data_IF_058307669769
#
_entry.id   IF_058307669769
#
_cell.length_a   1.000
_cell.length_b   1.000
_cell.length_c   1.000
_cell.angle_alpha   90.00
_cell.angle_beta   90.00
_cell.angle_gamma   90.00
#
_symmetry.space_group_name_H-M   'P 1'
#
loop_
_entity.id
_entity.type
_entity.pdbx_description
1 polymer ?
#
# COMPACT_ATOMS: atom_id res chain seq x y z
N UNK A 1 -6.31 22.47 8.00
CA UNK A 1 -6.93 22.50 6.24
C UNK A 1 -5.35 22.27 5.23
N UNK A 2 -3.94 22.46 5.85
CA UNK A 2 -3.38 22.03 4.89
C UNK A 2 -2.22 20.97 4.97
N UNK A 3 -2.65 20.01 5.74
CA UNK A 3 -2.00 18.66 5.68
C UNK A 3 -2.74 17.45 4.76
N UNK A 4 -3.64 17.67 4.20
CA UNK A 4 -4.46 17.10 3.39
C UNK A 4 -4.12 17.14 2.08
N UNK A 5 -3.31 18.03 1.95
CA UNK A 5 -2.54 18.24 0.75
C UNK A 5 -1.14 17.59 0.40
N UNK A 6 -0.35 16.95 1.41
CA UNK A 6 0.89 16.57 1.45
C UNK A 6 0.21 14.63 1.01
N UNK A 7 -0.57 14.30 1.78
CA UNK A 7 -0.93 12.74 1.38
C UNK A 7 -1.35 12.08 -0.14
N UNK A 8 -1.85 13.68 -0.71
CA UNK A 8 -2.59 13.67 -2.01
C UNK A 8 -1.40 14.06 -2.48
N UNK A 9 -0.19 14.74 -2.25
CA UNK A 9 0.88 15.29 -3.34
C UNK A 9 2.08 14.11 -3.32
N UNK A 10 2.05 12.91 -2.59
CA UNK A 10 2.77 11.70 -3.37
C UNK A 10 1.65 10.93 -4.28
N UNK A 11 0.71 11.26 -4.38
CA UNK A 11 -0.38 10.67 -5.52
C UNK A 11 0.12 11.32 -6.68
N UNK A 12 0.23 12.76 -6.60
CA UNK A 12 0.23 14.03 -7.52
C UNK A 12 1.24 14.23 -8.07
N UNK A 13 2.66 13.85 -7.69
CA UNK A 13 3.95 14.27 -8.32
C UNK A 13 3.82 12.94 -9.30
N UNK A 14 3.09 12.51 -9.32
CA UNK A 14 3.23 10.87 -10.47
C UNK A 14 3.01 11.63 -11.87
N UNK A 15 2.25 12.63 -12.19
CA UNK A 15 1.84 13.24 -12.99
C UNK A 15 2.98 13.76 -14.42
N UNK A 16 4.06 13.68 -14.14
CA UNK A 16 4.87 14.31 -15.15
C UNK A 16 6.02 13.57 -15.94
N UNK A 17 6.04 12.61 -15.88
CA UNK A 17 7.07 11.88 -16.82
C UNK A 17 6.19 10.78 -17.32
N UNK A 18 6.15 11.08 -19.26
CA UNK A 18 5.52 10.45 -19.81
C UNK A 18 7.18 9.46 -20.38
N UNK A 19 7.35 8.05 -20.43
CA UNK A 19 7.56 7.23 -21.28
C UNK A 19 6.80 6.31 -21.36
N UNK A 20 6.33 6.11 -22.67
CA UNK A 20 5.44 4.46 -23.12
C UNK A 20 6.42 3.00 -22.99
N UNK A 21 6.54 2.53 -21.77
CA UNK A 21 6.88 1.35 -21.79
C UNK A 21 5.52 0.63 -21.21
N UNK A 22 4.95 -0.21 -21.46
CA UNK A 22 3.80 -0.87 -21.42
C UNK A 22 3.91 -2.36 -20.17
N UNK A 23 5.19 -2.25 -19.88
CA UNK A 23 6.42 -3.14 -18.77
C UNK A 23 5.70 -2.77 -17.85
N UNK A 24 4.60 -3.48 -17.44
CA UNK A 24 4.44 -2.92 -15.79
C UNK A 24 2.62 -3.20 -15.14
N UNK A 25 2.12 -3.97 -16.05
CA UNK A 25 0.91 -4.65 -15.67
C UNK A 25 0.92 -5.95 -14.71
N UNK A 26 0.09 -5.85 -14.02
CA UNK A 26 0.07 -6.94 -12.87
C UNK A 26 -0.99 -8.08 -13.33
N UNK A 27 -0.79 -8.70 -12.50
CA UNK A 27 -2.05 -10.30 -12.35
C UNK A 27 -2.19 -10.02 -11.14
N UNK A 28 -3.70 -9.92 -10.46
CA UNK A 28 -3.95 -9.22 -8.59
C UNK A 28 -5.28 -10.19 -8.43
N UNK A 29 -5.02 -11.73 -8.10
CA UNK A 29 -6.78 -12.18 -7.68
C UNK A 29 -7.11 -11.49 -6.53
N UNK A 30 -8.46 -10.93 -6.89
CA UNK A 30 -9.08 -10.41 -5.67
C UNK A 30 -9.15 -11.15 -4.66
N UNK A 31 -9.34 -11.79 -3.47
CA UNK A 31 -9.45 -12.02 -2.62
C UNK A 31 -11.06 -12.39 -2.23
N UNK A 32 -11.98 -13.78 -1.66
CA UNK A 32 -12.84 -13.87 -1.47
C UNK A 32 -13.78 -12.69 -0.79
N UNK A 33 -14.97 -12.24 -1.32
CA UNK A 33 -15.28 -11.13 -0.31
C UNK A 33 -14.87 -9.45 -0.75
N UNK A 34 -13.96 -9.55 -1.45
CA UNK A 34 -13.55 -8.25 -1.97
C UNK A 34 -14.42 -8.07 -3.47
N UNK A 35 -13.90 -6.47 -3.76
CA UNK A 35 -13.39 -6.05 -5.10
C UNK A 35 -12.51 -5.58 -5.55
N UNK A 36 -11.99 -6.22 -6.94
CA UNK A 36 -10.70 -5.60 -7.10
C UNK A 36 -10.81 -4.53 -8.42
N UNK A 37 -10.75 -3.46 -8.22
CA UNK A 37 -10.71 -2.74 -8.92
C UNK A 37 -9.13 -2.07 -10.00
N UNK A 38 -8.88 -2.05 -11.44
CA UNK A 38 -7.75 -1.60 -11.55
C UNK A 38 -7.93 -0.76 -12.54
N UNK A 39 -7.49 1.02 -12.54
CA UNK A 39 -7.69 1.57 -12.98
C UNK A 39 -6.44 2.22 -13.81
N UNK A 40 -6.34 2.53 -14.92
CA UNK A 40 -5.29 3.12 -15.72
C UNK A 40 -5.60 4.57 -15.92
N UNK A 41 -4.61 5.01 -14.52
CA UNK A 41 -4.28 6.48 -14.21
C UNK A 41 -4.06 7.66 -16.11
N UNK A 42 -4.04 8.72 -15.89
CA UNK A 42 -3.81 9.92 -17.62
C UNK A 42 -2.34 9.68 -17.65
N UNK A 43 -1.52 9.22 -16.61
CA UNK A 43 0.11 9.15 -16.85
C UNK A 43 0.16 7.55 -17.74
N UNK A 44 -0.45 6.58 -18.00
CA UNK A 44 -0.72 5.37 -18.09
C UNK A 44 -0.38 4.33 -17.16
N UNK A 45 0.00 4.87 -15.93
CA UNK A 45 0.07 3.98 -14.60
C UNK A 45 -1.04 3.13 -14.26
N UNK A 46 -0.96 1.59 -14.28
CA UNK A 46 -2.10 0.98 -13.67
C UNK A 46 -2.19 1.32 -12.29
N UNK A 47 -3.31 1.54 -11.40
CA UNK A 47 -3.42 1.54 -10.05
C UNK A 47 -4.48 0.46 -9.58
N UNK A 48 -4.16 -0.46 -8.76
CA UNK A 48 -4.86 -1.53 -8.24
C UNK A 48 -5.71 -1.20 -6.95
N UNK A 49 -6.70 -1.26 -7.09
CA UNK A 49 -7.68 -1.22 -5.47
C UNK A 49 -8.26 -2.13 -5.07
N UNK A 50 -7.99 -2.68 -4.14
CA UNK A 50 -8.79 -4.22 -3.39
C UNK A 50 -9.58 -3.53 -1.97
N UNK A 51 -11.02 -3.66 -2.45
CA UNK A 51 -11.89 -2.78 -1.05
C UNK A 51 -12.71 -4.43 -0.82
N UNK A 52 -12.97 -4.23 0.63
CA UNK A 52 -13.89 -5.32 1.43
C UNK A 52 -14.69 -4.38 2.64
N UNK A 53 -15.72 -4.61 2.37
CA UNK A 53 -16.87 -4.43 2.78
C UNK A 53 -17.41 -5.18 4.14
N UNK A 54 -16.70 -4.79 5.01
CA UNK A 54 -17.53 -5.73 6.67
C UNK A 54 -18.50 -5.14 6.89
N UNK A 55 -19.51 -6.58 7.85
CA UNK A 55 -21.30 -5.69 8.18
C UNK A 55 -20.58 -4.57 9.02
N UNK A 56 -21.40 -3.30 9.46
CA UNK A 56 -21.08 -2.50 10.20
C UNK A 56 -19.71 -2.02 10.59
N UNK A 57 -18.34 -1.77 9.81
CA UNK A 57 -17.30 -1.52 9.66
C UNK A 57 -16.77 -0.65 8.59
N UNK A 58 -15.63 0.43 9.13
CA UNK A 58 -15.26 1.22 7.96
C UNK A 58 -14.51 0.24 6.91
N UNK A 59 -14.70 0.34 5.49
CA UNK A 59 -13.86 -0.41 4.65
C UNK A 59 -12.41 -0.20 4.80
N UNK A 60 -11.87 -1.46 4.76
CA UNK A 60 -10.91 -1.97 4.12
C UNK A 60 -10.23 -1.63 2.85
N UNK A 61 -9.16 -1.18 2.40
CA UNK A 61 -8.75 -1.24 1.35
C UNK A 61 -6.95 -1.71 1.09
N UNK A 62 -6.68 -2.43 -0.19
CA UNK A 62 -5.59 -2.66 -0.25
C UNK A 62 -4.95 -1.95 -1.74
N UNK A 63 -3.89 -0.80 -1.38
CA UNK A 63 -4.24 -0.54 -2.71
C UNK A 63 -2.36 -0.40 -3.19
N UNK A 64 -1.91 -0.62 -4.75
CA UNK A 64 -1.19 -1.21 -4.85
C UNK A 64 -0.73 -0.09 -6.41
N UNK A 65 0.39 0.08 -6.86
CA UNK A 65 0.85 0.80 -8.34
C UNK A 65 2.67 0.59 -8.19
N UNK A 66 2.70 0.63 -9.48
CA UNK A 66 3.89 0.69 -10.32
C UNK A 66 4.45 2.32 -9.63
N UNK A 67 5.72 2.29 -9.14
CA UNK A 67 6.60 3.24 -8.16
C UNK A 67 7.06 4.22 -9.20
N UNK A 68 6.97 5.22 -9.63
CA UNK A 68 7.10 6.03 -10.56
C UNK A 68 8.46 6.62 -11.16
N UNK A 69 9.61 5.73 -9.98
CA UNK A 69 10.65 6.65 -10.43
C UNK A 69 11.92 4.86 -10.03
N UNK A 70 13.03 4.85 -11.16
CA UNK A 70 13.92 3.76 -11.31
C UNK A 70 14.45 4.21 -9.62
N UNK A 71 14.38 2.75 -8.90
CA UNK A 71 15.29 3.00 -7.55
C UNK A 71 16.00 1.28 -7.68
N UNK A 72 17.01 1.07 -6.68
CA UNK A 72 17.68 -0.11 -6.61
C UNK A 72 17.05 -0.80 -5.76
N UNK A 73 17.08 -2.10 -5.66
CA UNK A 73 16.28 -2.72 -4.72
C UNK A 73 17.00 -2.81 -3.41
N UNK A 74 17.98 -2.23 -3.24
CA UNK A 74 18.29 -2.07 -1.61
C UNK A 74 17.54 -0.80 -1.09
N UNK A 75 17.15 -0.02 -2.06
CA UNK A 75 16.82 1.55 -1.37
C UNK A 75 15.07 1.39 -1.12
N UNK A 76 14.67 -0.04 -1.48
CA UNK A 76 13.43 -0.47 -0.82
C UNK A 76 12.74 -0.40 0.50
N UNK A 77 13.89 -0.87 1.37
CA UNK A 77 13.47 -1.23 2.81
C UNK A 77 14.02 0.36 3.48
N UNK A 78 14.98 1.09 3.33
CA UNK A 78 15.01 2.61 3.80
C UNK A 78 13.63 3.19 3.33
N UNK A 79 13.25 2.81 2.15
CA UNK A 79 12.02 3.97 1.75
C UNK A 79 11.09 3.37 2.65
N UNK A 80 10.54 2.28 2.74
CA UNK A 80 9.39 1.80 3.35
C UNK A 80 9.27 2.41 4.67
N UNK A 81 10.91 1.91 5.69
CA UNK A 81 10.87 2.37 6.99
C UNK A 81 10.47 3.80 7.08
N UNK A 82 10.88 4.80 6.26
CA UNK A 82 11.11 6.54 6.07
C UNK A 82 9.58 6.68 5.32
N UNK A 83 8.88 6.21 5.13
CA UNK A 83 7.38 6.26 4.88
C UNK A 83 6.30 5.99 5.63
N UNK A 84 6.93 4.80 6.73
CA UNK A 84 6.15 4.41 7.65
C UNK A 84 6.36 5.14 8.93
N UNK A 85 7.50 5.81 8.98
CA UNK A 85 7.83 6.35 10.46
C UNK A 85 6.71 7.96 10.19
N UNK A 86 6.66 8.57 8.97
CA UNK A 86 6.11 10.28 8.40
C UNK A 86 4.61 9.08 8.50
N UNK A 87 4.35 8.66 7.87
CA UNK A 87 2.90 8.14 8.05
C UNK A 87 2.50 8.05 9.78
N UNK A 88 3.19 7.71 10.55
CA UNK A 88 2.69 6.70 12.33
C UNK A 88 2.61 8.24 12.63
N UNK A 89 3.74 9.38 12.40
CA UNK A 89 3.83 10.86 12.64
C UNK A 89 2.84 11.34 12.42
N UNK A 90 2.67 11.51 11.27
CA UNK A 90 0.89 12.12 10.93
C UNK A 90 -0.26 11.66 11.45
N UNK A 91 -0.44 10.10 11.23
CA UNK A 91 -1.94 9.94 11.79
C UNK A 91 -2.05 10.16 13.67
N UNK A 92 -0.74 9.99 14.14
CA UNK A 92 -0.70 10.12 15.46
C UNK A 92 -0.78 11.34 16.13
N UNK A 93 -0.59 12.48 15.16
CA UNK A 93 -0.84 14.32 14.89
C UNK A 93 -1.63 14.05 14.75
N UNK A 94 -2.60 13.97 13.93
CA UNK A 94 -4.29 14.96 13.28
C UNK A 94 -4.98 13.60 14.06
N UNK A 95 -4.70 13.22 15.51
CA UNK A 95 -6.06 13.27 16.25
C UNK A 95 -7.23 12.29 16.41
N UNK A 96 -7.46 11.95 14.97
CA UNK A 96 -8.30 11.35 14.40
C UNK A 96 -8.51 9.59 14.58
N UNK A 97 -7.22 8.85 15.02
CA UNK A 97 -6.81 7.74 15.31
C UNK A 97 -5.87 7.94 16.64
N UNK A 98 -6.44 6.91 17.66
CA UNK A 98 -5.97 6.63 18.71
C UNK A 98 -4.24 5.50 18.35
N UNK A 99 -3.74 6.05 18.71
CA UNK A 99 -1.80 5.17 18.89
C UNK A 99 -2.20 5.12 20.43
N UNK A 100 -1.95 3.40 20.79
CA UNK A 100 -1.19 3.55 22.49
C UNK A 100 0.05 3.76 22.52
N UNK A 101 0.04 3.66 23.65
CA UNK A 101 1.65 3.99 24.29
C UNK A 101 2.59 3.73 23.69
N UNK A 102 2.35 2.20 23.88
CA UNK A 102 3.43 0.81 23.49
C UNK A 102 3.45 0.48 22.23
N UNK A 103 2.27 0.84 21.09
CA UNK A 103 2.10 1.10 19.19
C UNK A 103 3.52 1.11 19.03
N UNK A 104 4.26 -0.07 18.46
CA UNK A 104 5.38 0.67 17.66
C UNK A 104 4.81 0.20 16.57
N UNK A 105 6.06 0.97 14.99
CA UNK A 105 5.95 0.41 13.60
C UNK A 105 6.80 -1.22 13.41
N UNK A 106 6.03 -1.84 12.92
CA UNK A 106 6.76 -3.63 12.69
C UNK A 106 6.99 -3.45 11.45
N UNK A 107 8.08 -4.25 11.40
CA UNK A 107 9.29 -4.21 9.95
C UNK A 107 9.10 -6.09 9.50
N UNK A 108 8.63 -6.21 8.15
CA UNK A 108 8.69 -7.63 7.85
C UNK A 108 8.92 -7.84 6.39
N UNK A 109 9.81 -8.76 6.01
CA UNK A 109 10.28 -9.38 4.71
C UNK A 109 9.09 -9.72 4.08
N UNK A 110 8.87 -9.55 2.45
CA UNK A 110 8.17 -10.13 1.55
C UNK A 110 9.24 -11.31 0.80
N UNK A 111 8.72 -12.45 0.61
CA UNK A 111 9.13 -13.14 -0.59
C UNK A 111 8.56 -14.00 -0.91
N UNK A 112 7.67 -13.78 -1.63
CA UNK A 112 6.76 -14.78 -2.61
C UNK A 112 7.69 -15.45 -4.03
N UNK A 113 6.56 -16.36 -4.63
CA UNK A 113 7.73 -16.98 -5.93
C UNK A 113 7.74 -15.65 -6.83
N UNK A 114 7.15 -15.20 -6.96
CA UNK A 114 6.98 -13.89 -8.13
C UNK A 114 7.21 -12.32 -7.81
N UNK A 115 7.01 -12.42 -6.16
CA UNK A 115 7.53 -10.83 -5.81
C UNK A 115 8.52 -10.71 -4.38
N UNK A 116 9.24 -9.98 -4.31
CA UNK A 116 9.74 -10.02 -2.63
C UNK A 116 9.82 -8.64 -2.82
N UNK A 117 10.04 -8.18 -1.27
CA UNK A 117 10.18 -6.69 -1.06
C UNK A 117 9.82 -6.35 0.71
N UNK A 118 9.58 -5.32 1.00
CA UNK A 118 9.42 -5.14 2.54
C UNK A 118 8.06 -4.24 2.40
N UNK A 119 7.56 -4.68 4.17
CA UNK A 119 6.49 -4.42 4.41
C UNK A 119 6.35 -3.77 5.83
N UNK A 120 6.00 -2.17 5.84
CA UNK A 120 6.35 -2.00 7.43
C UNK A 120 4.59 -1.46 8.18
N UNK A 121 4.35 -1.82 9.07
CA UNK A 121 2.59 -1.55 9.74
C UNK A 121 2.80 -1.08 11.05
N UNK A 122 1.28 -0.45 11.35
CA UNK A 122 1.48 -0.18 13.01
C UNK A 122 -0.15 -0.67 12.92
N UNK A 123 -0.76 -0.79 14.36
CA UNK A 123 -1.92 -1.11 14.90
C UNK A 123 -2.26 0.65 15.52
N UNK A 124 -3.68 1.16 14.84
CA UNK A 124 -4.35 2.03 15.63
C UNK A 124 -5.69 2.20 15.75
N UNK A 125 -6.30 2.70 16.45
CA UNK A 125 -7.80 2.35 16.77
C UNK A 125 -8.35 3.75 16.23
N UNK A 126 -9.54 3.48 15.10
CA UNK A 126 -10.33 4.97 14.43
C UNK A 126 -11.03 5.29 15.64
N UNK A 127 -11.81 6.63 15.27
CA UNK A 127 -12.17 7.69 16.21
C UNK A 127 -13.69 6.78 16.14
N UNK A 128 -14.25 5.65 15.16
CA UNK A 128 -15.12 4.29 16.13
C UNK A 128 -14.91 3.51 16.76
N UNK A 129 -13.55 3.62 17.67
CA UNK A 129 -13.27 2.15 18.52
C UNK A 129 -12.63 1.15 17.43
N UNK A 130 -12.92 0.87 16.20
CA UNK A 130 -12.24 -0.01 15.34
C UNK A 130 -10.96 -0.33 15.24
N UNK A 131 -10.28 -1.45 15.94
CA UNK A 131 -8.65 -2.07 16.08
C UNK A 131 -8.49 -2.00 14.30
N UNK A 132 -7.44 -1.83 13.95
CA UNK A 132 -7.09 -0.96 11.79
C UNK A 132 -5.86 -1.05 12.20
N UNK A 133 -5.66 -1.83 11.21
CA UNK A 133 -3.92 -2.08 10.86
C UNK A 133 -3.90 -1.05 9.54
N UNK A 134 -2.82 -0.14 9.52
CA UNK A 134 -1.89 0.92 8.53
C UNK A 134 -0.53 0.54 8.14
N UNK A 135 -0.53 -0.26 7.12
CA UNK A 135 0.83 -0.88 6.19
C UNK A 135 1.21 0.13 4.94
N UNK A 136 2.21 0.46 4.44
CA UNK A 136 2.90 0.78 3.18
C UNK A 136 4.09 -0.51 3.26
N UNK A 137 4.00 -0.74 1.98
CA UNK A 137 5.05 -1.67 1.41
C UNK A 137 5.47 -1.31 -0.14
N UNK A 138 6.75 -2.03 -0.46
CA UNK A 138 7.11 -1.85 -1.76
C UNK A 138 7.78 -3.66 -2.16
N UNK A 139 7.16 -3.80 -2.79
CA UNK A 139 7.96 -5.17 -3.65
C UNK A 139 8.17 -4.78 -5.14
N UNK A 140 9.28 -6.09 -5.42
CA UNK A 140 9.84 -6.22 -6.76
C UNK A 140 9.37 -7.50 -7.61
N UNK A 141 9.11 -6.94 -8.90
CA UNK A 141 9.28 -8.77 -9.58
C UNK A 141 10.70 -8.53 -10.18
N UNK A 142 11.79 -8.16 -9.64
CA UNK A 142 12.73 -7.99 -10.46
C UNK A 142 13.32 -6.66 -11.42
N UNK A 143 12.28 -6.34 -12.03
CA UNK A 143 12.17 -5.57 -13.09
C UNK A 143 11.58 -4.44 -12.86
N UNK A 144 10.45 -4.41 -11.73
CA UNK A 144 9.66 -3.38 -11.49
C UNK A 144 9.30 -3.30 -10.16
N UNK A 145 9.72 -2.27 -9.87
CA UNK A 145 9.05 -1.53 -7.93
C UNK A 145 7.48 -1.31 -8.26
N UNK A 146 6.49 -2.09 -7.40
CA UNK A 146 5.48 -1.80 -6.80
C UNK A 146 5.31 -0.69 -5.45
N UNK A 147 4.71 -0.02 -5.04
CA UNK A 147 4.36 0.44 -3.80
C UNK A 147 3.24 0.28 -3.85
N UNK A 148 2.49 0.38 -2.21
CA UNK A 148 1.11 0.32 -1.80
C UNK A 148 1.04 0.31 -0.60
N UNK A 149 -0.52 0.51 0.01
CA UNK A 149 -0.74 0.47 1.39
C UNK A 149 -1.88 -0.77 1.48
N UNK A 150 -2.02 -0.92 2.90
CA UNK A 150 -3.61 -1.32 3.78
C UNK A 150 -3.86 -0.49 4.80
N UNK A 151 -5.19 -0.01 4.24
CA UNK A 151 -5.35 0.69 5.94
C UNK A 151 -7.24 -0.23 5.93
N UNK A 152 -7.45 -0.83 7.02
CA UNK A 152 -8.32 -1.93 7.16
C UNK A 152 -8.08 -2.77 8.71
N UNK A 153 -9.24 -3.30 8.62
CA UNK A 153 -9.18 -4.28 9.79
C UNK A 153 -8.33 -5.25 10.20
N UNK A 154 -8.03 -5.17 11.19
CA UNK A 154 -6.75 -5.89 11.93
C UNK A 154 -6.82 -7.11 10.97
N UNK A 155 -7.96 -8.12 11.51
CA UNK A 155 -9.15 -9.18 10.94
C UNK A 155 -8.21 -9.31 9.50
N UNK A 156 -8.62 -8.31 8.70
CA UNK A 156 -8.34 -8.86 7.14
C UNK A 156 -7.08 -8.28 6.80
N UNK A 157 -5.83 -8.11 8.00
CA UNK A 157 -4.64 -7.94 7.22
C UNK A 157 -3.86 -8.99 7.12
N UNK A 158 -4.17 -10.12 7.72
CA UNK A 158 -3.54 -11.55 6.98
C UNK A 158 -3.79 -11.68 5.26
N UNK A 159 -5.23 -11.71 5.56
CA UNK A 159 -5.99 -11.85 3.93
C UNK A 159 -4.70 -10.51 2.73
N UNK A 160 -5.40 -9.31 3.29
CA UNK A 160 -4.86 -8.34 2.13
C UNK A 160 -2.90 -8.41 1.66
N UNK A 161 -2.50 -9.47 3.20
CA UNK A 161 -0.72 -9.72 2.76
C UNK A 161 -0.94 -11.08 1.81
N UNK A 162 -1.85 -11.87 1.68
CA UNK A 162 -1.97 -12.96 1.15
C UNK A 162 -1.62 -12.79 -0.33
N UNK A 163 -2.33 -11.31 -0.41
CA UNK A 163 -2.58 -10.67 -2.49
C UNK A 163 -0.91 -11.00 -3.11
N UNK A 164 -0.08 -10.40 -1.96
CA UNK A 164 1.71 -10.86 -2.43
C UNK A 164 1.45 -12.47 -3.54
N UNK A 165 1.43 -13.15 -3.06
CA UNK A 165 1.58 -15.00 -3.20
C UNK A 165 0.82 -15.09 -4.15
N UNK A 166 -0.28 -13.85 -5.17
CA UNK A 166 -0.83 -14.28 -5.99
C UNK A 166 -0.72 -12.74 -7.13
N UNK A 167 0.21 -11.83 -6.77
CA UNK A 167 0.85 -11.31 -7.81
C UNK A 167 1.68 -11.69 -8.73
N UNK A 168 1.35 -11.79 -9.90
CA UNK A 168 2.92 -12.31 -10.55
C UNK A 168 2.77 -11.09 -12.27
N UNK A 169 3.54 -11.09 -12.40
CA UNK A 169 3.99 -9.71 -13.88
C UNK A 169 2.96 -10.38 -14.44
N UNK A 170 2.20 -9.58 -15.84
CA UNK A 170 1.91 -9.89 -16.72
C UNK A 170 2.82 -10.15 -17.94
N UNK A 171 3.33 -11.46 -18.09
CA UNK A 171 4.29 -11.39 -19.43
C UNK A 171 3.12 -11.36 -20.69
N UNK A 172 3.77 -10.14 -21.37
CA UNK A 172 2.97 -10.21 -22.47
C UNK A 172 2.85 -11.50 -23.95
#
# INVERSE_FOLDING_TARGET
>A
MKYFALFSLLFTLVSCFGNKNESGVLKINAPKGSTLKDEVMKNGVHFYSIKWKLKNEMTSVFSISKWPVEMPTSEMAPSVQKIAEDTFAVTKAKGKSKIEKDVKIQYSEISEEFVSGNVAYFEHTSERGYQRILSVHMVSDGDVIWNGQFSGSKELFKEAMNIFKTMKPQSE
#
